data_IF_475307414538
#
_entry.id   IF_475307414538
#
_cell.length_a   1.000
_cell.length_b   1.000
_cell.length_c   1.000
_cell.angle_alpha   90.00
_cell.angle_beta   90.00
_cell.angle_gamma   90.00
#
_symmetry.space_group_name_H-M   'P 1'
#
loop_
_entity.id
_entity.type
_entity.pdbx_description
1 polymer ?
#
# COMPACT_ATOMS: atom_id res chain seq x y z
N UNK A 1 5.11 -28.37 10.45
CA UNK A 1 6.04 -27.45 9.63
C UNK A 1 5.52 -28.09 7.99
N UNK A 2 5.60 -26.83 7.26
CA UNK A 2 4.87 -27.08 5.75
C UNK A 2 5.72 -28.30 4.53
N UNK A 3 5.06 -28.96 4.04
CA UNK A 3 5.33 -30.33 3.19
C UNK A 3 5.65 -29.67 1.94
N UNK A 4 7.07 -29.56 1.59
CA UNK A 4 7.16 -28.97 -0.17
C UNK A 4 7.20 -30.28 -1.14
N UNK A 5 6.65 -30.25 -2.17
CA UNK A 5 6.85 -31.02 -3.15
C UNK A 5 8.47 -30.59 -4.08
N UNK A 6 8.77 -29.60 -4.18
CA UNK A 6 9.54 -28.86 -4.96
C UNK A 6 10.08 -27.60 -3.93
N UNK A 7 10.60 -27.12 -4.49
CA UNK A 7 11.34 -25.94 -3.83
C UNK A 7 10.48 -24.70 -4.02
N UNK A 8 10.84 -23.67 -3.07
CA UNK A 8 10.00 -22.72 -2.78
C UNK A 8 11.21 -21.77 -2.95
N UNK A 9 10.97 -20.18 -3.62
CA UNK A 9 11.37 -19.20 -3.43
C UNK A 9 10.48 -18.10 -2.83
N UNK A 10 11.18 -17.66 -1.31
CA UNK A 10 11.12 -16.35 -1.15
C UNK A 10 11.70 -15.08 -1.83
N UNK A 11 10.55 -13.80 -2.35
CA UNK A 11 11.02 -12.94 -2.88
C UNK A 11 10.86 -11.45 -2.53
N UNK A 12 11.39 -10.28 -2.28
CA UNK A 12 10.88 -8.98 -2.22
C UNK A 12 11.85 -8.06 -3.15
N UNK A 13 11.20 -7.11 -3.78
CA UNK A 13 11.90 -6.17 -4.75
C UNK A 13 11.62 -4.79 -4.27
N UNK A 14 12.69 -4.18 -4.37
CA UNK A 14 12.36 -2.53 -4.46
C UNK A 14 12.61 -2.02 -5.67
N UNK A 15 11.92 -0.51 -6.29
CA UNK A 15 11.43 -0.60 -7.34
C UNK A 15 12.01 1.15 -7.35
N UNK A 16 11.69 1.88 -8.82
CA UNK A 16 11.82 3.20 -8.86
C UNK A 16 10.07 3.63 -8.71
N UNK A 17 9.33 2.70 -8.91
CA UNK A 17 7.77 2.85 -8.93
C UNK A 17 6.89 1.71 -8.91
N UNK A 18 6.07 2.12 -8.83
CA UNK A 18 4.65 1.26 -8.59
C UNK A 18 3.98 0.31 -10.02
N UNK A 19 4.57 1.06 -11.81
CA UNK A 19 3.85 0.55 -12.62
C UNK A 19 5.11 -0.41 -13.49
N UNK A 20 4.73 -1.85 -13.73
CA UNK A 20 5.56 -2.75 -14.17
C UNK A 20 6.14 -1.98 -15.50
N UNK A 21 5.21 -1.71 -16.24
CA UNK A 21 5.84 -1.45 -17.56
C UNK A 21 6.66 -0.24 -18.27
N UNK A 22 7.15 0.42 -16.93
CA UNK A 22 7.75 1.54 -17.22
C UNK A 22 8.74 1.58 -16.16
N UNK A 23 8.20 1.27 -14.55
CA UNK A 23 9.28 1.33 -13.55
C UNK A 23 10.49 0.00 -12.93
N UNK A 24 11.16 0.32 -12.85
CA UNK A 24 12.43 -0.60 -13.46
C UNK A 24 12.70 -1.39 -11.15
N UNK A 25 13.52 -2.27 -11.63
CA UNK A 25 14.14 -2.41 -9.85
C UNK A 25 15.08 -2.54 -9.89
N UNK A 26 15.23 -1.80 -8.88
CA UNK A 26 17.11 -1.19 -7.47
C UNK A 26 17.50 -2.22 -6.98
N UNK A 27 16.74 -2.98 -6.12
CA UNK A 27 17.03 -4.21 -5.35
C UNK A 27 16.31 -5.20 -5.57
N UNK A 28 16.48 -6.05 -4.96
CA UNK A 28 15.79 -7.78 -5.16
C UNK A 28 16.79 -8.44 -4.25
N UNK A 29 16.23 -9.38 -3.35
CA UNK A 29 16.26 -10.50 -2.49
C UNK A 29 15.35 -11.65 -2.71
N UNK A 30 15.78 -12.99 -2.92
CA UNK A 30 15.49 -14.03 -3.24
C UNK A 30 15.97 -14.97 -2.00
N UNK A 31 15.55 -15.93 -1.69
CA UNK A 31 15.43 -17.29 -0.53
C UNK A 31 15.24 -18.36 -1.04
N UNK A 32 15.68 -19.39 -1.40
CA UNK A 32 15.29 -20.36 -2.44
C UNK A 32 15.17 -21.65 -0.84
N UNK A 33 14.55 -22.12 -0.67
CA UNK A 33 14.21 -23.22 0.18
C UNK A 33 13.89 -24.68 -0.44
N UNK A 34 14.56 -25.35 -0.41
CA UNK A 34 14.78 -26.92 -0.71
C UNK A 34 13.34 -27.91 0.12
N UNK A 35 12.66 -28.84 -0.41
CA UNK A 35 12.12 -29.82 0.67
C UNK A 35 12.89 -30.56 1.44
N UNK A 36 13.74 -30.61 1.45
CA UNK A 36 15.05 -31.08 2.48
C UNK A 36 14.92 -29.77 3.60
N UNK A 37 14.74 -28.95 3.66
CA UNK A 37 14.57 -27.30 4.01
C UNK A 37 16.06 -26.56 4.15
N UNK A 38 17.16 -27.26 3.39
CA UNK A 38 18.11 -26.28 2.55
C UNK A 38 17.35 -25.32 2.23
N UNK A 39 18.03 -23.58 2.88
CA UNK A 39 18.39 -22.46 2.16
C UNK A 39 19.55 -21.66 0.94
N UNK A 40 19.32 -21.33 0.34
CA UNK A 40 19.98 -21.13 -0.40
C UNK A 40 19.31 -19.02 -0.30
N UNK A 41 20.28 -18.34 -0.78
CA UNK A 41 19.68 -16.59 -0.94
C UNK A 41 20.86 -16.03 -1.88
N UNK A 42 20.22 -15.18 -2.46
CA UNK A 42 20.55 -14.28 -3.79
C UNK A 42 20.24 -13.14 -3.59
N UNK A 43 21.03 -11.89 -3.31
CA UNK A 43 20.26 -10.72 -3.37
C UNK A 43 21.56 -9.59 -4.09
N UNK A 44 21.12 -8.67 -4.28
CA UNK A 44 21.42 -7.53 -5.57
C UNK A 44 20.89 -6.61 -5.55
N UNK A 45 21.62 -5.26 -5.72
CA UNK A 45 21.63 -3.63 -6.20
C UNK A 45 21.14 -4.29 -7.43
N UNK A 46 20.36 -3.01 -7.92
CA UNK A 46 20.34 -3.18 -9.81
C UNK A 46 20.74 -1.82 -9.90
N UNK A 47 21.45 -1.75 -10.92
CA UNK A 47 21.43 -0.99 -11.69
C UNK A 47 19.96 -0.68 -13.07
N UNK A 48 19.20 0.40 -12.51
CA UNK A 48 18.05 0.46 -13.07
C UNK A 48 17.89 1.06 -14.66
N UNK A 49 18.95 1.41 -15.15
CA UNK A 49 19.29 2.23 -16.26
C UNK A 49 18.24 3.64 -16.46
N UNK A 50 17.86 3.72 -15.30
CA UNK A 50 17.57 5.49 -15.30
C UNK A 50 17.54 5.84 -13.84
N UNK A 51 17.12 7.07 -13.59
CA UNK A 51 17.30 8.10 -12.71
C UNK A 51 16.00 7.70 -11.36
N UNK A 52 16.48 6.97 -10.12
CA UNK A 52 15.34 6.99 -8.98
C UNK A 52 14.92 8.21 -8.83
N UNK A 53 13.43 7.61 -8.65
CA UNK A 53 12.57 9.14 -8.01
C UNK A 53 12.87 9.33 -6.61
N UNK A 54 13.21 10.89 -6.39
CA UNK A 54 13.08 10.88 -4.89
C UNK A 54 12.40 10.49 -3.99
N UNK A 55 10.83 10.18 -4.39
CA UNK A 55 9.91 9.57 -3.68
C UNK A 55 10.03 8.04 -3.29
N UNK A 56 10.55 7.18 -4.65
CA UNK A 56 10.86 5.98 -4.12
C UNK A 56 11.94 5.82 -3.37
N UNK A 57 13.43 6.31 -3.39
CA UNK A 57 14.84 6.58 -2.31
C UNK A 57 13.93 6.90 -0.75
N UNK A 58 12.78 8.15 -0.89
CA UNK A 58 12.05 8.27 0.70
C UNK A 58 11.39 7.14 1.10
N UNK A 59 11.09 5.78 0.54
CA UNK A 59 10.43 4.86 0.87
C UNK A 59 11.58 3.76 1.19
N UNK A 60 12.52 3.52 -0.09
CA UNK A 60 13.40 2.25 0.41
C UNK A 60 14.85 2.58 0.73
N UNK A 61 15.24 4.03 0.99
CA UNK A 61 16.25 4.59 0.68
C UNK A 61 17.30 4.77 -0.14
N UNK A 62 17.39 3.74 -0.90
CA UNK A 62 18.57 3.38 -2.23
C UNK A 62 18.61 4.83 -3.09
N UNK A 63 19.64 4.98 -3.36
CA UNK A 63 20.00 6.52 -4.05
C UNK A 63 20.85 5.84 -5.16
N UNK A 64 20.64 6.79 -6.55
CA UNK A 64 21.28 7.06 -7.72
C UNK A 64 23.07 6.26 -7.79
N UNK A 65 23.68 6.92 -6.42
CA UNK A 65 25.22 6.33 -6.51
C UNK A 65 25.11 5.08 -5.87
N UNK A 66 24.48 4.83 -5.34
CA UNK A 66 24.62 3.19 -4.09
C UNK A 66 24.39 2.09 -5.83
N UNK A 67 23.06 2.43 -6.63
CA UNK A 67 23.15 1.04 -7.45
C UNK A 67 24.11 1.74 -8.99
N UNK A 68 25.12 2.74 -8.85
CA UNK A 68 25.68 3.11 -9.98
C UNK A 68 26.89 2.06 -10.09
N UNK A 69 27.04 1.42 -11.41
CA UNK A 69 27.87 0.28 -11.25
C UNK A 69 27.38 -1.09 -10.82
N UNK A 70 26.28 -1.32 -10.28
CA UNK A 70 25.78 -2.48 -10.51
C UNK A 70 25.66 -3.08 -11.49
N UNK A 71 24.86 -4.48 -11.79
CA UNK A 71 24.36 -5.52 -12.85
C UNK A 71 23.39 -4.98 -13.29
N UNK A 72 22.76 -4.95 -14.17
CA UNK A 72 21.31 -4.24 -14.73
C UNK A 72 20.56 -5.71 -14.19
N UNK A 73 18.91 -5.46 -14.23
CA UNK A 73 18.62 -6.40 -14.33
C UNK A 73 18.98 -7.43 -15.42
N UNK A 74 18.85 -7.02 -16.96
CA UNK A 74 19.10 -8.44 -18.07
C UNK A 74 20.59 -9.33 -17.57
N UNK A 75 21.46 -8.50 -17.13
CA UNK A 75 22.39 -9.31 -17.09
C UNK A 75 22.50 -10.23 -15.66
N UNK A 76 21.64 -9.99 -14.32
CA UNK A 76 21.42 -10.75 -13.71
C UNK A 76 20.01 -12.12 -14.00
N UNK A 77 19.33 -11.81 -14.86
CA UNK A 77 18.36 -12.70 -15.44
C UNK A 77 18.94 -13.80 -16.10
N UNK A 78 19.57 -14.67 -16.27
CA UNK A 78 19.76 -15.86 -16.60
C UNK A 78 20.07 -16.03 -15.00
N UNK A 79 20.80 -16.03 -14.03
CA UNK A 79 21.55 -16.27 -13.03
C UNK A 79 19.75 -16.30 -11.72
N UNK A 80 19.54 -15.59 -12.76
CA UNK A 80 18.03 -15.45 -11.44
C UNK A 80 16.93 -16.30 -12.25
N UNK A 81 16.65 -16.98 -13.32
CA UNK A 81 15.94 -17.79 -13.94
C UNK A 81 16.95 -19.45 -13.62
N UNK A 82 17.85 -19.59 -13.57
CA UNK A 82 18.58 -20.67 -12.81
C UNK A 82 18.47 -20.78 -11.43
N UNK A 83 18.07 -19.85 -10.45
CA UNK A 83 17.98 -19.94 -9.13
C UNK A 83 16.63 -19.92 -8.95
N UNK A 84 16.22 -19.41 -9.79
CA UNK A 84 13.83 -19.78 -9.43
C UNK A 84 13.91 -20.64 -9.73
N UNK A 85 14.62 -21.67 -11.11
CA UNK A 85 14.16 -23.06 -11.60
C UNK A 85 12.47 -23.30 -11.59
N UNK A 86 12.38 -24.53 -11.22
CA UNK A 86 10.82 -25.07 -11.15
C UNK A 86 10.29 -24.45 -9.78
N UNK A 87 11.06 -23.66 -9.01
CA UNK A 87 10.16 -23.62 -7.85
C UNK A 87 8.50 -22.89 -7.80
N UNK A 88 8.25 -22.96 -6.76
CA UNK A 88 6.66 -22.16 -6.44
C UNK A 88 7.44 -20.78 -6.04
N UNK A 89 6.38 -19.56 -5.72
CA UNK A 89 6.97 -18.65 -5.58
C UNK A 89 6.07 -18.00 -4.25
N UNK A 90 6.48 -17.21 -3.66
CA UNK A 90 5.93 -16.83 -2.40
C UNK A 90 6.80 -15.34 -1.66
N UNK A 91 6.13 -14.84 -0.98
CA UNK A 91 6.24 -13.32 -0.23
C UNK A 91 5.36 -12.55 0.10
N UNK A 92 5.48 -11.20 0.90
CA UNK A 92 4.30 -10.78 1.55
C UNK A 92 3.73 -9.45 0.32
N UNK A 93 2.68 -9.67 -0.42
CA UNK A 93 2.21 -8.93 -1.34
C UNK A 93 2.74 -9.07 -2.54
N UNK A 94 3.02 -9.87 -2.92
CA UNK A 94 3.57 -10.35 -4.10
C UNK A 94 3.08 -10.47 -5.33
N UNK A 95 1.70 -11.02 -5.07
CA UNK A 95 0.62 -11.26 -6.17
C UNK A 95 0.15 -10.20 -6.92
N UNK A 96 0.26 -8.61 -6.08
CA UNK A 96 -0.05 -7.63 -6.91
C UNK A 96 0.96 -6.63 -7.20
N UNK A 97 2.58 -6.74 -6.94
CA UNK A 97 3.22 -6.01 -7.30
C UNK A 97 4.47 -6.79 -7.52
N UNK A 98 5.26 -7.21 -7.04
CA UNK A 98 6.59 -8.31 -7.40
C UNK A 98 6.33 -8.96 -8.51
N UNK A 99 5.38 -9.95 -8.53
CA UNK A 99 4.97 -11.16 -10.07
C UNK A 99 5.00 -9.97 -10.85
N UNK A 100 3.82 -8.74 -10.85
CA UNK A 100 4.36 -8.21 -12.43
C UNK A 100 5.33 -7.00 -12.74
N UNK A 101 5.98 -6.67 -11.63
CA UNK A 101 7.31 -6.40 -11.84
C UNK A 101 8.48 -7.15 -12.50
N UNK A 102 8.55 -8.29 -11.49
CA UNK A 102 10.00 -9.12 -11.55
C UNK A 102 9.69 -9.57 -13.79
N UNK A 103 7.95 -10.16 -14.23
CA UNK A 103 7.71 -10.49 -14.97
C UNK A 103 8.13 -9.78 -16.10
N UNK A 104 8.17 -8.69 -15.91
CA UNK A 104 8.14 -7.34 -17.21
C UNK A 104 9.68 -6.80 -17.15
N UNK A 105 10.55 -6.66 -16.29
CA UNK A 105 11.72 -6.96 -16.06
C UNK A 105 12.57 -8.14 -16.99
N UNK A 106 11.95 -9.41 -16.59
CA UNK A 106 12.40 -10.76 -17.58
C UNK A 106 11.71 -10.12 -18.97
N UNK A 107 10.26 -9.91 -19.56
CA UNK A 107 9.93 -9.28 -20.45
C UNK A 107 11.04 -8.60 -20.97
N UNK A 108 11.32 -7.70 -20.47
CA UNK A 108 12.37 -6.53 -21.06
C UNK A 108 13.94 -6.98 -21.18
N UNK A 109 13.95 -7.92 -20.56
CA UNK A 109 15.60 -9.04 -20.82
C UNK A 109 15.51 -9.60 -22.06
N UNK A 110 14.26 -9.92 -22.40
CA UNK A 110 14.21 -11.15 -23.37
C UNK A 110 14.19 -12.59 -23.22
N UNK A 111 13.83 -12.60 -22.19
CA UNK A 111 13.52 -14.00 -21.31
C UNK A 111 12.28 -14.48 -20.81
N UNK A 112 12.20 -15.40 -21.12
CA UNK A 112 10.67 -16.03 -21.18
C UNK A 112 10.25 -16.21 -19.53
N UNK A 113 9.62 -15.43 -18.72
CA UNK A 113 9.38 -15.87 -17.24
C UNK A 113 8.16 -16.07 -17.15
N UNK A 114 7.44 -17.56 -16.63
CA UNK A 114 5.95 -17.76 -16.86
C UNK A 114 6.18 -18.12 -15.38
N UNK A 115 4.44 -17.63 -14.85
CA UNK A 115 4.05 -18.73 -13.25
C UNK A 115 3.15 -19.63 -13.49
N UNK A 116 2.82 -19.61 -15.01
CA UNK A 116 1.54 -20.62 -15.41
C UNK A 116 1.29 -22.13 -14.59
N UNK A 117 2.84 -22.69 -14.35
CA UNK A 117 3.40 -24.06 -13.84
C UNK A 117 3.46 -23.77 -12.19
N UNK A 118 3.78 -22.37 -11.58
CA UNK A 118 4.10 -22.19 -10.52
C UNK A 118 2.79 -21.79 -9.16
N UNK A 119 2.80 -22.52 -8.21
CA UNK A 119 2.02 -22.11 -7.24
C UNK A 119 2.28 -20.23 -6.13
N UNK A 120 1.64 -19.55 -6.66
CA UNK A 120 1.99 -18.87 -5.99
C UNK A 120 1.43 -18.14 -4.23
N UNK A 121 2.14 -18.03 -3.58
CA UNK A 121 2.02 -18.08 -2.06
C UNK A 121 2.05 -16.94 -1.78
N UNK A 122 1.13 -16.04 -1.18
CA UNK A 122 1.00 -14.74 -0.55
C UNK A 122 1.16 -14.39 1.27
N UNK A 123 1.66 -14.10 2.14
CA UNK A 123 1.80 -14.20 3.37
C UNK A 123 0.65 -13.03 3.41
N UNK A 124 0.71 -11.60 2.74
CA UNK A 124 -0.17 -10.74 3.01
C UNK A 124 -1.41 -11.24 2.86
N UNK A 125 -2.33 -12.11 2.02
CA UNK A 125 -3.15 -12.89 1.69
C UNK A 125 -3.80 -13.60 2.66
N UNK A 126 -2.84 -14.45 3.08
CA UNK A 126 -3.32 -15.46 4.24
C UNK A 126 -3.31 -14.56 5.10
N UNK A 127 -2.74 -13.79 5.83
CA UNK A 127 -2.76 -12.82 7.27
C UNK A 127 -3.93 -12.32 6.88
N UNK A 128 -4.34 -11.41 6.24
CA UNK A 128 -5.92 -10.54 6.14
C UNK A 128 -7.46 -11.83 5.68
N UNK A 129 -7.05 -12.93 5.71
CA UNK A 129 -7.92 -13.59 5.65
C UNK A 129 -8.19 -14.45 7.50
N UNK A 130 -6.86 -14.83 8.06
CA UNK A 130 -6.97 -15.42 9.00
C UNK A 130 -6.78 -14.13 10.45
N UNK A 131 -6.59 -13.34 10.19
CA UNK A 131 -6.89 -12.05 11.06
C UNK A 131 -7.79 -10.92 10.57
N UNK A 132 -9.35 -11.22 10.99
CA UNK A 132 -10.44 -10.56 9.90
C UNK A 132 -10.07 -9.38 10.94
N UNK A 133 -10.63 -8.32 10.36
CA UNK A 133 -10.69 -6.95 10.95
C UNK A 133 -12.21 -6.72 11.46
N UNK A 134 -12.53 -7.78 12.60
CA UNK A 134 -14.23 -7.44 13.20
C UNK A 134 -13.86 -7.15 14.71
N UNK A 135 -15.49 -6.92 15.08
CA UNK A 135 -15.19 -7.17 16.72
C UNK A 135 -15.34 -8.55 17.44
N UNK A 136 -15.47 -9.79 16.72
CA UNK A 136 -15.26 -11.24 17.17
C UNK A 136 -13.62 -11.04 17.56
N UNK A 137 -13.01 -10.80 16.08
CA UNK A 137 -11.63 -10.89 15.98
C UNK A 137 -11.09 -9.75 17.17
N UNK A 138 -11.25 -8.99 17.27
CA UNK A 138 -10.83 -7.75 18.09
C UNK A 138 -10.84 -8.13 19.43
N UNK A 139 -11.95 -8.85 20.02
CA UNK A 139 -12.68 -9.29 21.36
C UNK A 139 -11.85 -10.66 21.62
N UNK A 140 -11.72 -11.37 20.83
CA UNK A 140 -10.56 -12.89 21.07
C UNK A 140 -9.34 -11.84 21.14
N UNK A 141 -8.82 -10.96 20.32
CA UNK A 141 -7.01 -10.39 20.56
C UNK A 141 -6.72 -9.89 21.83
N UNK A 142 -7.87 -8.67 22.10
CA UNK A 142 -7.66 -7.66 23.14
C UNK A 142 -8.08 -8.45 24.48
N UNK A 143 -8.84 -9.25 24.72
CA UNK A 143 -10.07 -9.54 26.02
C UNK A 143 -9.61 -11.49 25.98
N UNK A 144 -9.14 -11.74 24.98
CA UNK A 144 -9.14 -13.64 24.92
C UNK A 144 -10.40 -14.37 25.24
N UNK A 145 -11.97 -13.39 25.00
CA UNK A 145 -12.63 -14.15 24.56
C UNK A 145 -13.50 -14.64 23.67
N UNK A 146 -14.26 -15.80 23.05
CA UNK A 146 -15.47 -15.25 22.41
C UNK A 146 -16.83 -14.90 22.33
N UNK A 147 -16.85 -14.30 21.34
CA UNK A 147 -18.32 -13.18 21.38
C UNK A 147 -19.58 -14.47 21.08
N UNK A 148 -20.45 -14.74 21.87
CA UNK A 148 -21.15 -15.73 22.18
C UNK A 148 -22.60 -14.10 21.53
N UNK A 149 -23.47 -14.68 20.80
CA UNK A 149 -24.55 -14.03 20.55
C UNK A 149 -24.39 -12.58 19.83
N UNK A 150 -22.82 -12.84 18.98
CA UNK A 150 -22.71 -11.97 17.92
C UNK A 150 -23.99 -11.17 16.85
N UNK A 151 -24.02 -10.20 16.71
CA UNK A 151 -25.13 -9.04 15.74
C UNK A 151 -25.92 -9.11 16.44
N UNK A 152 -26.58 -9.47 18.33
CA UNK A 152 -26.75 -8.82 19.22
C UNK A 152 -26.72 -7.49 19.71
N UNK A 153 -26.93 -6.48 19.59
CA UNK A 153 -26.51 -5.01 19.73
C UNK A 153 -26.13 -4.85 21.43
N UNK A 154 -27.25 -5.90 22.16
CA UNK A 154 -26.61 -5.66 23.69
C UNK A 154 -25.09 -6.03 23.74
N UNK A 155 -25.03 -7.43 23.48
CA UNK A 155 -23.35 -8.13 23.18
C UNK A 155 -22.65 -7.67 22.66
N UNK A 156 -22.86 -6.99 21.37
CA UNK A 156 -22.04 -6.27 20.29
C UNK A 156 -21.28 -4.83 21.16
N UNK A 157 -22.33 -4.15 22.10
CA UNK A 157 -22.09 -3.34 22.74
C UNK A 157 -21.07 -3.47 23.81
N UNK A 158 -21.06 -4.97 25.02
CA UNK A 158 -20.52 -5.17 25.96
C UNK A 158 -19.13 -5.48 25.40
N UNK A 159 -19.05 -6.12 24.43
CA UNK A 159 -17.79 -6.52 23.89
C UNK A 159 -16.97 -5.34 23.42
N UNK A 160 -17.97 -4.57 22.55
CA UNK A 160 -17.30 -3.14 22.26
C UNK A 160 -16.16 -2.45 23.54
N UNK A 161 -16.92 -2.28 24.39
CA UNK A 161 -16.60 -1.66 25.63
C UNK A 161 -15.55 -2.20 26.18
N UNK A 162 -15.51 -3.84 26.21
CA UNK A 162 -14.29 -4.39 27.08
C UNK A 162 -13.55 -4.07 25.68
N UNK A 163 -12.93 -4.40 24.63
CA UNK A 163 -12.36 -4.11 23.77
C UNK A 163 -11.48 -3.03 23.71
N UNK A 164 -12.15 -1.58 24.12
CA UNK A 164 -11.94 -0.17 24.02
C UNK A 164 -11.06 -0.17 25.32
N UNK A 165 -11.15 -0.90 26.60
CA UNK A 165 -10.43 -0.67 27.67
C UNK A 165 -9.45 -1.57 27.90
N UNK A 166 -9.46 -2.70 27.36
CA UNK A 166 -8.26 -2.93 27.00
C UNK A 166 -7.50 -3.03 25.88
N UNK A 167 -7.68 -1.97 25.01
CA UNK A 167 -6.66 -1.07 24.26
C UNK A 167 -5.90 0.03 25.16
N UNK A 168 -6.79 0.56 25.81
CA UNK A 168 -5.87 1.52 26.83
C UNK A 168 -5.00 1.05 27.62
N UNK A 169 -5.19 -0.46 27.79
CA UNK A 169 -4.52 -1.15 29.17
C UNK A 169 -3.03 -1.15 28.15
N UNK A 170 -3.64 -2.18 27.04
CA UNK A 170 -2.06 -2.22 25.95
C UNK A 170 -1.57 -1.37 25.19
N UNK A 171 -2.07 -0.13 25.03
CA UNK A 171 -1.05 0.84 24.33
C UNK A 171 -1.08 2.22 25.03
N UNK A 172 -0.09 2.36 26.32
CA UNK A 172 0.46 3.41 26.93
C UNK A 172 0.37 4.54 26.18
N UNK A 173 1.09 4.79 25.22
CA UNK A 173 1.16 5.91 24.29
C UNK A 173 -0.63 6.69 23.83
N UNK A 174 -1.70 5.60 23.88
CA UNK A 174 -3.14 6.04 23.60
C UNK A 174 -3.28 7.82 24.65
N UNK A 175 -4.08 8.40 24.39
CA UNK A 175 -4.73 9.49 25.14
C UNK A 175 -5.16 8.67 26.35
N UNK A 176 -5.28 9.34 27.46
CA UNK A 176 -5.79 8.89 28.67
C UNK A 176 -7.66 9.79 29.25
N UNK A 177 -7.64 10.59 28.32
CA UNK A 177 -8.80 11.58 28.01
C UNK A 177 -9.86 11.33 26.95
N UNK A 178 -10.98 11.12 26.85
CA UNK A 178 -11.88 11.10 26.03
C UNK A 178 -12.16 12.11 24.59
N UNK A 179 -11.40 13.46 25.30
CA UNK A 179 -11.03 14.32 24.29
C UNK A 179 -9.87 13.98 23.07
N UNK A 180 -8.45 13.55 24.13
CA UNK A 180 -7.40 12.79 23.32
C UNK A 180 -8.12 11.97 22.63
N UNK A 181 -8.94 10.72 22.74
CA UNK A 181 -8.78 9.43 22.08
C UNK A 181 -9.59 10.01 20.96
N UNK A 182 -11.12 11.08 20.89
CA UNK A 182 -11.94 11.23 19.93
C UNK A 182 -10.95 11.94 19.01
N UNK A 183 -9.89 12.91 19.38
CA UNK A 183 -8.61 13.52 18.49
C UNK A 183 -8.28 12.02 17.75
N UNK A 184 -7.57 11.34 18.72
CA UNK A 184 -6.47 10.07 17.94
C UNK A 184 -7.39 9.63 16.75
N UNK A 185 -8.67 9.14 17.21
CA UNK A 185 -9.54 8.58 16.33
C UNK A 185 -10.16 9.37 15.03
N UNK A 186 -9.85 11.28 15.16
CA UNK A 186 -10.29 12.08 13.80
C UNK A 186 -8.85 12.32 12.98
N UNK A 187 -7.77 12.11 13.79
CA UNK A 187 -6.20 12.26 12.99
C UNK A 187 -5.93 11.44 11.86
N UNK A 188 -6.54 10.25 12.50
CA UNK A 188 -6.88 9.13 11.06
C UNK A 188 -7.32 9.06 10.21
N UNK A 189 -8.25 10.01 10.62
CA UNK A 189 -9.47 10.44 9.46
C UNK A 189 -9.52 12.40 8.85
N UNK A 190 -8.28 12.68 8.49
CA UNK A 190 -8.10 14.07 7.54
C UNK A 190 -8.39 13.66 6.74
N UNK A 191 -9.55 12.79 6.45
CA UNK A 191 -10.22 12.23 5.16
C UNK A 191 -12.04 12.76 5.38
N UNK A 192 -12.43 13.37 5.92
CA UNK A 192 -13.99 14.30 5.99
C UNK A 192 -13.89 14.69 4.65
N UNK A 193 -14.87 14.09 3.81
CA UNK A 193 -15.07 14.28 2.51
C UNK A 193 -15.44 16.15 2.48
N UNK A 194 -14.33 16.94 1.21
CA UNK A 194 -14.97 18.49 0.68
C UNK A 194 -16.31 18.21 0.04
N UNK A 195 -16.33 17.21 -0.90
CA UNK A 195 -17.46 17.20 -1.81
C UNK A 195 -18.21 15.60 -1.20
N UNK A 196 -19.58 15.50 -1.25
CA UNK A 196 -20.47 14.63 -1.77
C UNK A 196 -20.19 13.34 -2.06
N UNK A 197 -18.75 13.00 -2.91
CA UNK A 197 -18.42 11.89 -3.91
C UNK A 197 -17.07 11.43 -2.93
N UNK A 198 -16.73 12.21 -1.76
CA UNK A 198 -14.95 12.45 -1.07
C UNK A 198 -13.83 12.39 -2.18
N UNK A 199 -13.88 12.59 -3.26
CA UNK A 199 -12.84 13.09 -3.96
C UNK A 199 -11.76 13.73 -3.51
N UNK A 200 -12.17 14.82 -2.78
CA UNK A 200 -11.74 15.87 -1.96
C UNK A 200 -11.99 16.12 -0.92
N UNK A 201 -10.99 15.99 0.41
CA UNK A 201 -11.22 15.82 1.91
C UNK A 201 -10.24 16.37 2.10
N UNK A 202 -10.34 16.86 3.41
CA UNK A 202 -9.39 17.45 4.46
C UNK A 202 -8.43 17.48 4.72
N UNK A 203 -7.21 18.15 4.55
CA UNK A 203 -6.46 17.45 5.02
C UNK A 203 -4.97 18.69 5.52
N UNK A 204 -4.86 18.85 6.58
CA UNK A 204 -4.00 19.98 7.61
C UNK A 204 -4.76 21.39 7.09
N UNK A 205 -6.06 20.99 7.16
CA UNK A 205 -7.25 22.36 6.84
C UNK A 205 -7.58 22.73 5.77
N UNK A 206 -6.74 21.99 4.83
CA UNK A 206 -6.96 22.57 3.22
C UNK A 206 -7.75 20.83 2.90
N UNK A 207 -8.46 21.58 1.67
CA UNK A 207 -9.16 20.52 0.63
C UNK A 207 -8.02 19.90 -0.35
N UNK A 208 -7.99 18.64 -0.32
CA UNK A 208 -6.68 17.87 -0.96
C UNK A 208 -7.71 16.73 -1.80
N UNK A 209 -7.00 16.17 -2.42
CA UNK A 209 -7.21 15.30 -3.74
C UNK A 209 -7.07 13.52 -3.21
N UNK A 210 -8.48 12.79 -2.72
CA UNK A 210 -8.22 11.75 -2.44
C UNK A 210 -8.38 10.38 -3.41
N UNK A 211 -8.21 10.77 -4.87
CA UNK A 211 -8.30 9.88 -5.95
C UNK A 211 -7.13 10.69 -6.94
N UNK A 212 -6.96 9.47 -7.91
CA UNK A 212 -6.11 10.14 -9.41
C UNK A 212 -4.86 10.02 -9.11
N UNK A 213 -3.75 10.83 -10.34
CA UNK A 213 -2.41 11.29 -10.02
C UNK A 213 -1.91 11.90 -9.08
N UNK A 214 -2.92 13.11 -8.65
CA UNK A 214 -2.96 13.83 -7.69
C UNK A 214 -3.23 13.89 -6.15
N UNK A 215 -3.54 12.28 -5.88
CA UNK A 215 -4.25 11.93 -4.43
C UNK A 215 -3.16 12.60 -3.47
N UNK A 216 -3.40 12.86 -2.54
CA UNK A 216 -2.82 13.87 -1.51
C UNK A 216 -2.53 15.31 -1.68
N UNK A 217 -2.40 15.71 -3.32
CA UNK A 217 -2.08 17.23 -3.23
C UNK A 217 -3.04 18.02 -3.13
N UNK A 218 -3.20 19.46 -2.45
CA UNK A 218 -3.70 20.06 -2.28
C UNK A 218 -4.85 20.76 -3.40
N UNK A 219 -6.00 20.86 -3.43
CA UNK A 219 -6.87 21.81 -4.50
C UNK A 219 -6.12 23.01 -4.77
N UNK A 220 -5.28 23.52 -3.90
CA UNK A 220 -4.65 24.78 -4.31
C UNK A 220 -3.31 24.28 -4.95
N UNK A 221 -2.61 23.59 -4.87
CA UNK A 221 -1.38 23.25 -5.49
C UNK A 221 -1.59 22.64 -7.01
N UNK A 222 -2.79 21.78 -6.69
CA UNK A 222 -2.83 21.62 -8.28
C UNK A 222 -3.92 22.46 -9.27
N UNK A 223 -4.65 23.29 -8.73
CA UNK A 223 -5.03 24.56 -9.59
C UNK A 223 -4.28 25.21 -9.83
N UNK A 224 -3.14 25.75 -9.07
CA UNK A 224 -2.18 26.63 -9.71
C UNK A 224 -0.91 25.95 -10.69
N UNK A 225 -0.64 24.70 -10.28
CA UNK A 225 0.52 24.02 -11.04
C UNK A 225 0.00 23.57 -11.95
N UNK A 226 -1.25 23.00 -11.92
CA UNK A 226 -1.77 22.04 -13.60
C UNK A 226 -3.52 22.14 -13.70
N UNK A 227 -3.64 23.74 -14.14
CA UNK A 227 -5.05 24.08 -14.09
C UNK A 227 -5.94 23.37 -14.88
N UNK A 228 -5.16 22.97 -16.31
CA UNK A 228 -5.99 21.95 -17.10
C UNK A 228 -6.35 20.59 -16.53
N UNK A 229 -6.29 20.32 -15.42
CA UNK A 229 -6.52 19.18 -14.74
C UNK A 229 -7.31 19.31 -14.04
N UNK A 230 -7.79 20.44 -13.54
CA UNK A 230 -8.88 21.04 -12.68
C UNK A 230 -10.05 21.05 -14.08
N UNK A 231 -9.75 21.78 -14.93
CA UNK A 231 -10.49 22.03 -15.97
C UNK A 231 -10.82 20.25 -16.84
N UNK A 232 -10.28 19.84 -16.98
CA UNK A 232 -10.94 18.46 -17.33
C UNK A 232 -11.82 17.57 -16.23
N UNK A 233 -11.47 17.69 -15.04
CA UNK A 233 -12.17 17.10 -13.58
C UNK A 233 -13.34 17.87 -14.12
N UNK A 234 -13.88 18.93 -13.92
CA UNK A 234 -15.01 19.71 -14.09
C UNK A 234 -15.76 19.35 -15.18
N UNK A 235 -15.13 18.96 -16.30
CA UNK A 235 -16.06 18.20 -17.50
C UNK A 235 -16.38 16.69 -17.61
N UNK A 236 -15.50 16.04 -16.57
CA UNK A 236 -15.52 14.62 -16.38
C UNK A 236 -16.95 14.43 -16.30
N UNK A 237 -17.30 12.98 -17.38
CA UNK A 237 -19.16 12.65 -17.05
C UNK A 237 -19.24 12.28 -15.84
N UNK A 238 -18.09 11.77 -14.60
CA UNK A 238 -19.15 11.61 -13.44
C UNK A 238 -18.63 12.29 -12.43
N UNK A 239 -18.28 13.68 -12.78
CA UNK A 239 -18.25 14.77 -11.78
C UNK A 239 -19.68 15.58 -11.29
N UNK A 240 -19.76 15.40 -10.09
CA UNK A 240 -21.01 15.40 -9.78
C UNK A 240 -20.99 17.95 -9.93
N UNK A 241 -22.13 18.12 -10.39
CA UNK A 241 -22.58 19.99 -9.83
C UNK A 241 -21.50 20.25 -8.95
N UNK A 242 -21.76 19.76 -7.57
CA UNK A 242 -21.13 20.32 -6.44
C UNK A 242 -19.58 20.61 -6.50
N UNK A 243 -18.85 19.03 -6.91
CA UNK A 243 -17.15 19.11 -7.35
C UNK A 243 -17.25 20.24 -8.20
N UNK A 244 -17.81 20.05 -9.60
CA UNK A 244 -17.65 20.97 -10.22
C UNK A 244 -17.69 22.46 -10.02
N UNK A 245 -18.50 23.14 -8.95
CA UNK A 245 -18.14 24.57 -8.61
C UNK A 245 -17.26 24.47 -7.77
N UNK A 246 -16.86 23.62 -6.90
CA UNK A 246 -15.66 23.59 -6.20
C UNK A 246 -14.24 23.66 -6.76
N UNK A 247 -14.10 23.34 -7.79
CA UNK A 247 -13.42 23.34 -8.47
C UNK A 247 -12.99 24.43 -9.51
N UNK A 248 -14.11 25.10 -10.40
CA UNK A 248 -14.44 26.45 -10.76
C UNK A 248 -13.87 27.47 -9.73
N UNK A 249 -14.36 27.48 -8.62
CA UNK A 249 -13.98 28.25 -7.44
C UNK A 249 -12.38 28.75 -7.51
N UNK A 250 -11.96 26.83 -7.28
CA UNK A 250 -10.05 27.08 -6.83
C UNK A 250 -9.70 27.63 -7.88
N UNK A 251 -10.22 27.72 -9.45
CA UNK A 251 -9.11 28.32 -10.60
C UNK A 251 -9.50 29.65 -10.48
N UNK A 252 -9.89 30.29 -9.71
CA UNK A 252 -10.25 31.33 -8.93
C UNK A 252 -9.62 31.96 -7.89
N UNK A 253 -9.04 31.08 -7.25
CA UNK A 253 -8.21 31.50 -6.22
C UNK A 253 -8.81 31.11 -4.82
N UNK A 254 -9.93 30.65 -5.16
CA UNK A 254 -11.18 30.55 -3.93
C UNK A 254 -11.02 29.08 -3.36
N UNK A 255 -10.91 28.98 -2.07
CA UNK A 255 -10.43 27.57 -1.73
C UNK A 255 -11.49 27.01 -0.86
N UNK A 256 -12.02 26.51 -0.87
CA UNK A 256 -13.07 25.55 0.53
C UNK A 256 -12.19 25.65 1.86
N UNK A 257 -12.90 26.21 3.01
CA UNK A 257 -12.05 26.80 4.38
C UNK A 257 -13.22 25.69 5.50
N UNK A 258 -12.40 24.75 5.76
CA UNK A 258 -12.75 23.95 6.87
C UNK A 258 -13.86 23.93 8.08
N UNK A 259 -14.96 23.65 7.69
CA UNK A 259 -16.27 24.55 8.96
C UNK A 259 -15.76 24.77 10.32
N UNK A 260 -15.67 25.32 11.01
CA UNK A 260 -15.31 25.22 12.65
C UNK A 260 -16.37 23.85 13.06
N UNK A 261 -15.95 22.83 13.64
CA UNK A 261 -16.39 22.02 14.12
C UNK A 261 -16.94 20.62 13.03
N UNK A 262 -16.76 20.68 12.19
CA UNK A 262 -16.66 19.65 11.73
C UNK A 262 -14.81 18.94 11.68
N UNK A 263 -15.29 17.62 12.13
CA UNK A 263 -13.61 17.11 12.93
C UNK A 263 -13.20 16.12 11.81
#
# INVERSE_FOLDING_TARGET
>A
MITLRKPIVFFDLETTGVAPDRDRIVDLAFLRRGPDGQEEVFSSLVDPGMPIPPEATAVHHITNEMVRGQPTFAALAPKLLDFIGDADLAGFGILRFDIPMLTAEFQRAGITFTTASRQLVDALTIFHRMEPRNLTAAYKLYCGKALEDAHRAEADMRASSEVFFAQLERYPELPKDVAGLSAFCVEQRDSAAVDSQGKLVWRNGKAAFNFGKHRTLTLEEVARKEPGYIEWLMNAERTTPELARICSEALMGKFPVKPAGVK
#
